data_IF_317505280980
#
_entry.id   IF_317505280980
#
_cell.length_a   1.000
_cell.length_b   1.000
_cell.length_c   1.000
_cell.angle_alpha   90.00
_cell.angle_beta   90.00
_cell.angle_gamma   90.00
#
_symmetry.space_group_name_H-M   'P 1'
#
loop_
_entity.id
_entity.type
_entity.pdbx_description
1 polymer ?
#
# COMPACT_ATOMS: atom_id res chain seq x y z
N UNK A 1 -5.03 -2.95 -7.57
CA UNK A 1 -6.05 -3.59 -8.13
C UNK A 1 -6.57 -4.83 -6.69
N UNK A 2 -8.44 -5.20 -7.27
CA UNK A 2 -8.74 -6.24 -5.42
C UNK A 2 -7.76 -7.49 -6.68
N UNK A 3 -6.72 -7.89 -7.64
CA UNK A 3 -5.90 -9.07 -7.28
C UNK A 3 -4.69 -8.46 -6.82
N UNK A 4 -4.09 -7.60 -6.95
CA UNK A 4 -2.73 -7.16 -6.02
C UNK A 4 -3.55 -7.12 -4.72
N UNK A 5 -4.87 -6.71 -4.46
CA UNK A 5 -4.69 -6.60 -2.99
C UNK A 5 -4.99 -7.83 -1.91
N UNK A 6 -5.37 -8.80 -2.87
CA UNK A 6 -5.63 -10.69 -2.23
C UNK A 6 -5.04 -11.37 -3.14
N UNK A 7 -3.37 -11.07 -3.32
CA UNK A 7 -2.47 -11.56 -4.18
C UNK A 7 -1.95 -12.10 -2.89
N UNK A 8 -1.63 -13.67 -2.37
CA UNK A 8 -0.73 -14.12 -1.51
C UNK A 8 0.15 -13.46 -0.70
N UNK A 9 0.97 -12.70 -1.17
CA UNK A 9 2.14 -12.31 -0.71
C UNK A 9 2.28 -10.85 -0.14
N UNK A 10 0.59 -9.87 -0.68
CA UNK A 10 0.43 -8.87 -0.31
C UNK A 10 0.23 -9.34 1.27
N UNK A 11 0.58 -8.38 2.02
CA UNK A 11 0.64 -8.57 3.33
C UNK A 11 0.10 -7.15 4.64
N UNK A 12 -0.04 -7.54 5.28
CA UNK A 12 -0.48 -6.60 6.16
C UNK A 12 0.22 -6.85 7.50
N UNK A 13 1.43 -6.25 7.43
CA UNK A 13 3.10 -6.43 8.20
C UNK A 13 2.72 -6.05 9.76
N UNK A 14 3.06 -6.13 10.40
CA UNK A 14 3.41 -6.05 12.00
C UNK A 14 5.15 -5.85 12.59
N UNK A 15 5.54 -6.87 11.70
CA UNK A 15 6.94 -7.89 12.23
C UNK A 15 8.27 -7.64 11.04
N UNK A 16 9.46 -7.72 11.25
CA UNK A 16 10.47 -7.48 10.49
C UNK A 16 11.52 -7.90 11.26
N UNK A 17 12.18 -9.54 10.40
CA UNK A 17 13.59 -10.00 10.92
C UNK A 17 13.04 -10.43 12.61
N UNK A 18 11.89 -11.00 12.68
CA UNK A 18 11.84 -11.63 14.04
C UNK A 18 11.41 -11.06 15.19
N UNK A 19 11.53 -9.21 14.91
CA UNK A 19 11.00 -8.70 16.09
C UNK A 19 9.92 -7.34 15.34
N UNK A 20 9.23 -6.31 16.16
CA UNK A 20 8.44 -5.50 16.09
C UNK A 20 8.59 -4.60 14.97
N UNK A 21 7.90 -4.37 13.94
CA UNK A 21 8.32 -3.66 12.76
C UNK A 21 8.68 -2.04 13.40
N UNK A 22 9.72 -1.95 13.37
CA UNK A 22 10.56 -0.29 13.52
C UNK A 22 10.18 0.57 12.75
N UNK A 23 9.62 1.49 13.53
CA UNK A 23 9.16 2.88 13.40
C UNK A 23 9.72 3.29 11.81
N UNK A 24 11.10 3.65 11.27
CA UNK A 24 11.48 3.65 10.24
C UNK A 24 11.21 3.24 8.66
N UNK A 25 10.55 1.99 9.11
CA UNK A 25 10.04 1.08 8.54
C UNK A 25 9.24 1.09 8.33
N UNK A 26 7.82 1.72 9.19
CA UNK A 26 6.53 1.73 8.79
C UNK A 26 5.93 1.35 10.40
N UNK A 27 6.58 1.00 11.28
CA UNK A 27 5.61 0.43 12.16
C UNK A 27 4.92 1.45 13.08
N UNK A 28 3.90 1.01 13.50
CA UNK A 28 3.46 -0.46 14.14
C UNK A 28 2.83 -1.26 12.74
N UNK A 29 2.35 -0.65 11.77
CA UNK A 29 1.71 -1.36 10.58
C UNK A 29 1.86 -0.93 9.53
N UNK A 30 2.07 -1.57 8.24
CA UNK A 30 2.42 -1.42 7.19
C UNK A 30 1.53 -2.11 6.32
N UNK A 31 1.65 -2.03 4.96
CA UNK A 31 0.87 -2.54 3.77
C UNK A 31 2.57 -3.44 2.93
N UNK A 32 2.95 -4.25 2.55
CA UNK A 32 3.60 -4.75 1.75
C UNK A 32 3.40 -5.01 0.47
N UNK A 33 3.63 -4.65 -0.26
CA UNK A 33 2.89 -4.96 -2.22
C UNK A 33 4.26 -5.47 -2.85
N UNK A 34 4.66 -6.56 -2.51
CA UNK A 34 5.77 -7.15 -3.53
C UNK A 34 6.04 -7.03 -4.80
N UNK A 35 5.03 -7.63 -5.80
CA UNK A 35 4.79 -7.15 -6.90
C UNK A 35 4.86 -5.49 -7.32
N UNK A 36 4.63 -4.97 -6.94
CA UNK A 36 5.06 -3.66 -7.44
C UNK A 36 6.06 -2.65 -6.46
N UNK A 37 5.95 -1.27 -7.34
CA UNK A 37 7.14 -0.79 -6.65
C UNK A 37 6.97 -0.26 -5.11
N UNK A 38 8.24 0.40 -4.43
CA UNK A 38 8.02 0.79 -3.52
C UNK A 38 6.86 1.29 -2.40
N UNK A 39 6.64 2.60 -3.80
CA UNK A 39 5.61 3.57 -2.95
C UNK A 39 4.12 3.32 -2.69
N UNK A 40 3.53 2.27 -3.36
CA UNK A 40 2.89 1.48 -2.96
C UNK A 40 2.52 0.76 -1.90
N UNK A 41 3.75 0.39 -1.25
CA UNK A 41 3.72 -0.23 -0.07
C UNK A 41 3.40 0.74 0.98
N UNK A 42 2.92 0.98 1.46
CA UNK A 42 2.23 1.89 2.61
C UNK A 42 2.88 2.04 3.67
N UNK A 43 3.05 3.00 4.43
CA UNK A 43 3.92 3.17 6.01
C UNK A 43 3.08 3.44 6.55
N UNK A 44 2.39 2.97 8.15
CA UNK A 44 1.64 3.73 9.45
C UNK A 44 0.13 3.65 8.86
N UNK A 45 -0.46 2.35 8.40
CA UNK A 45 -1.48 2.09 7.96
C UNK A 45 -2.08 2.42 9.32
N UNK A 46 -3.20 3.79 9.25
CA UNK A 46 -4.33 3.22 10.02
C UNK A 46 -5.36 3.35 9.90
N UNK A 47 -6.19 2.97 8.56
CA UNK A 47 -7.17 2.99 7.77
C UNK A 47 -6.86 2.24 6.67
N UNK A 48 -8.00 1.10 5.93
CA UNK A 48 -8.31 0.58 5.16
C UNK A 48 -9.89 0.92 4.44
N UNK A 49 -9.66 0.93 3.35
CA UNK A 49 -11.41 1.29 2.61
C UNK A 49 -11.64 0.29 1.63
N UNK A 50 -12.18 -0.52 1.34
CA UNK A 50 -12.60 -1.21 0.16
C UNK A 50 -13.81 -0.32 -0.62
N UNK A 51 -13.34 0.05 -2.12
CA UNK A 51 -14.25 1.01 -2.89
C UNK A 51 -14.65 0.56 -4.34
N UNK A 52 -15.63 0.26 -4.86
CA UNK A 52 -15.28 0.01 -6.03
C UNK A 52 -15.32 1.41 -7.57
N UNK A 53 -14.31 2.50 -6.54
CA UNK A 53 -14.06 3.93 -7.41
C UNK A 53 -13.37 4.52 -6.19
N UNK A 54 -12.63 5.03 -7.07
CA UNK A 54 -11.28 6.16 -7.11
C UNK A 54 -11.98 7.39 -6.36
N UNK A 55 -12.63 7.56 -7.45
CA UNK A 55 -13.23 8.94 -7.89
C UNK A 55 -13.23 9.95 -6.57
N UNK A 56 -13.95 8.95 -5.39
CA UNK A 56 -14.12 9.60 -4.14
C UNK A 56 -12.75 10.35 -3.51
N UNK A 57 -11.77 9.45 -3.56
CA UNK A 57 -10.46 9.69 -3.00
C UNK A 57 -9.62 10.49 -3.77
N UNK A 58 -9.06 11.61 -2.81
CA UNK A 58 -7.94 12.63 -3.40
C UNK A 58 -8.51 13.14 -4.41
N UNK A 59 -7.70 13.37 -5.57
CA UNK A 59 -7.75 13.88 -7.22
C UNK A 59 -8.40 13.27 -7.92
N UNK A 60 -9.75 12.02 -7.62
CA UNK A 60 -10.12 10.95 -7.80
C UNK A 60 -8.71 10.07 -8.72
N UNK A 61 -7.86 9.94 -8.13
CA UNK A 61 -6.82 9.24 -8.77
C UNK A 61 -6.99 8.00 -7.36
N UNK A 62 -7.14 8.23 -6.43
CA UNK A 62 -6.90 6.98 -5.19
C UNK A 62 -5.64 7.31 -4.24
N UNK A 63 -4.69 8.01 -4.35
CA UNK A 63 -3.63 8.72 -3.66
C UNK A 63 -2.76 9.50 -4.13
N UNK A 64 -1.95 10.09 -3.28
CA UNK A 64 -0.87 11.20 -3.68
C UNK A 64 -0.21 10.58 -4.64
N UNK A 65 0.62 9.27 -5.25
CA UNK A 65 2.18 9.03 -5.81
C UNK A 65 0.86 9.36 -7.11
N UNK A 66 0.01 8.67 -7.40
CA UNK A 66 -0.73 8.89 -8.91
C UNK A 66 -0.72 10.38 -9.26
N UNK A 67 -1.37 11.22 -7.77
CA UNK A 67 -1.66 12.77 -8.36
C UNK A 67 -0.61 13.43 -8.46
N UNK A 68 0.76 12.74 -8.30
CA UNK A 68 2.28 13.59 -8.75
C UNK A 68 2.83 13.05 -10.35
N UNK A 69 1.96 12.00 -10.64
CA UNK A 69 2.10 11.06 -12.18
C UNK A 69 2.80 10.09 -11.74
N UNK A 70 3.12 9.68 -11.08
CA UNK A 70 3.54 8.05 -10.58
C UNK A 70 2.60 6.74 -11.55
N UNK A 71 2.60 5.63 -12.35
CA UNK A 71 1.84 5.11 -12.90
C UNK A 71 0.92 4.08 -11.48
N UNK A 72 -0.54 4.07 -11.80
CA UNK A 72 -1.32 3.33 -11.02
C UNK A 72 -0.58 1.84 -10.77
N UNK A 73 -0.49 1.60 -12.36
CA UNK A 73 0.24 0.50 -11.92
C UNK A 73 1.63 0.49 -12.25
N UNK A 74 2.63 0.34 -11.12
CA UNK A 74 3.65 -0.01 -11.53
C UNK A 74 4.60 -1.46 -10.83
N UNK A 75 5.14 -2.49 -11.79
CA UNK A 75 5.05 -3.59 -10.95
C UNK A 75 5.71 -4.59 -12.17
N UNK A 76 5.44 -6.05 -11.33
CA UNK A 76 5.37 -7.17 -12.35
C UNK A 76 4.08 -7.92 -12.40
#
# INVERSE_FOLDING_TARGET
>A
DMADAMHPQTLVTYAMNGADLPVGFGGPLRLRVPRQLGYKSVKYITRLTVTDSLRRFGKGLGSASPEGGYAWYAGI
#
